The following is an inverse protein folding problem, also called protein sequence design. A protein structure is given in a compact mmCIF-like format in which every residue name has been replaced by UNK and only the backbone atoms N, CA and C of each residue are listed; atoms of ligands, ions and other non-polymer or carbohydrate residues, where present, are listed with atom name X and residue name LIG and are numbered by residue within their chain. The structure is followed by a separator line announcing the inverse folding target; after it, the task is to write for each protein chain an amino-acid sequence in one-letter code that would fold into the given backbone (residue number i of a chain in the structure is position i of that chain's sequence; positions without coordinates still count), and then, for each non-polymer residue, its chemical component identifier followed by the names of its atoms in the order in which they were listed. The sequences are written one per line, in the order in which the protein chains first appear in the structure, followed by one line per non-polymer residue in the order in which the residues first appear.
data_IF_430453761666
#
_entry.id   IF_430453761666
#
_cell.length_a   1.000
_cell.length_b   1.000
_cell.length_c   1.000
_cell.angle_alpha   90.00
_cell.angle_beta   90.00
_cell.angle_gamma   90.00
#
_symmetry.space_group_name_H-M   'P 1'
#
loop_
_entity.id
_entity.type
_entity.pdbx_description
1 polymer ?
#
# COMPACT_ATOMS: atom_id res chain seq x y z
N UNK A 1 -14.05 42.57 17.68
CA UNK A 1 -13.08 43.25 18.05
C UNK A 1 -12.55 42.30 19.26
N UNK A 2 -11.34 41.73 18.63
CA UNK A 2 -10.48 41.37 19.87
C UNK A 2 -9.91 42.40 20.68
N UNK A 3 -10.04 43.01 21.40
CA UNK A 3 -9.21 44.03 22.31
C UNK A 3 -7.74 43.47 23.02
N UNK A 4 -7.19 43.30 22.31
CA UNK A 4 -5.71 42.64 22.49
C UNK A 4 -5.33 43.71 23.65
N UNK A 5 -4.46 43.43 24.61
CA UNK A 5 -3.68 43.48 25.40
C UNK A 5 -2.86 44.82 24.34
N UNK A 6 -2.51 45.98 24.27
CA UNK A 6 -1.45 47.10 23.29
C UNK A 6 -0.38 47.01 24.32
N UNK A 7 -0.50 46.66 25.31
CA UNK A 7 0.65 46.91 26.16
C UNK A 7 1.99 45.90 26.42
N UNK A 8 1.81 44.59 25.22
CA UNK A 8 3.25 43.81 25.00
C UNK A 8 3.43 44.41 23.30
N UNK A 9 5.14 44.23 23.17
CA UNK A 9 5.56 44.59 22.23
C UNK A 9 5.13 44.01 20.91
N UNK A 10 4.48 42.66 20.86
CA UNK A 10 4.51 41.78 20.14
C UNK A 10 2.56 42.01 19.21
N UNK A 11 2.30 42.30 18.51
CA UNK A 11 1.34 42.44 17.92
C UNK A 11 1.20 41.16 17.14
N UNK A 12 -0.28 40.64 16.87
CA UNK A 12 -0.61 39.82 16.01
C UNK A 12 0.03 39.58 14.63
N UNK A 13 0.56 40.71 14.06
CA UNK A 13 1.16 40.73 13.17
C UNK A 13 2.18 40.46 12.87
N UNK A 14 3.23 40.70 14.31
CA UNK A 14 4.56 40.16 14.17
C UNK A 14 4.71 38.57 14.52
N UNK A 15 3.52 37.89 14.64
CA UNK A 15 3.50 36.36 15.05
C UNK A 15 2.96 35.79 14.13
N UNK A 16 1.80 36.14 13.56
CA UNK A 16 1.56 35.38 11.94
C UNK A 16 1.38 36.27 10.61
N UNK A 17 2.05 37.24 10.50
CA UNK A 17 2.54 37.65 8.78
C UNK A 17 4.39 38.11 8.83
N UNK A 18 4.88 37.30 7.86
CA UNK A 18 4.04 36.61 6.77
C UNK A 18 3.61 35.14 7.28
N UNK A 19 2.56 34.52 6.47
CA UNK A 19 2.25 33.08 6.26
C UNK A 19 3.01 32.43 5.82
N UNK A 20 2.89 31.25 6.19
CA UNK A 20 3.73 30.23 5.62
C UNK A 20 3.49 30.24 4.08
N UNK A 21 2.50 28.92 3.50
CA UNK A 21 1.88 28.39 3.19
C UNK A 21 0.00 29.31 2.60
N UNK A 22 0.01 29.32 1.58
CA UNK A 22 -1.39 29.56 1.19
C UNK A 22 -1.82 28.27 0.12
N UNK A 23 -3.27 27.80 0.47
CA UNK A 23 -3.68 26.53 0.07
C UNK A 23 -5.38 27.52 -0.65
N UNK A 24 -5.06 27.09 -2.37
CA UNK A 24 -5.96 28.07 -2.70
C UNK A 24 -6.34 26.83 -4.28
N UNK A 25 -7.66 27.33 -4.90
CA UNK A 25 -7.95 26.85 -6.33
C UNK A 25 -7.31 27.87 -7.41
N UNK A 26 -6.86 27.11 -8.39
CA UNK A 26 -6.12 28.14 -9.55
C UNK A 26 -7.17 29.02 -10.03
N UNK A 27 -8.57 29.24 -9.95
CA UNK A 27 -9.29 30.31 -10.72
C UNK A 27 -9.56 31.28 -9.56
N UNK A 28 -8.94 31.16 -8.36
CA UNK A 28 -9.14 32.72 -7.80
C UNK A 28 -8.16 32.73 -7.37
N UNK A 29 -6.72 32.54 -8.19
CA UNK A 29 -5.46 32.99 -7.88
C UNK A 29 -5.82 34.91 -8.35
N UNK A 30 -5.87 34.71 -9.41
CA UNK A 30 -5.76 36.43 -9.63
C UNK A 30 -6.92 37.24 -8.91
N UNK A 31 -7.85 36.89 -8.53
CA UNK A 31 -9.18 37.76 -7.79
C UNK A 31 -8.59 37.60 -6.34
N UNK A 32 -7.64 36.72 -5.74
CA UNK A 32 -7.65 36.77 -4.27
C UNK A 32 -6.04 36.75 -3.99
N UNK A 33 -5.48 35.64 -4.34
CA UNK A 33 -4.03 35.67 -4.16
C UNK A 33 -3.15 36.99 -4.71
N UNK A 34 -3.54 36.79 -5.96
CA UNK A 34 -2.55 38.68 -6.58
C UNK A 34 -2.93 39.48 -5.75
N UNK A 35 -3.99 39.63 -5.50
CA UNK A 35 -4.62 41.26 -4.54
C UNK A 35 -3.57 41.16 -3.15
N UNK A 36 -3.62 39.77 -2.66
CA UNK A 36 -2.87 40.01 -0.98
C UNK A 36 -2.16 40.06 -0.80
N UNK A 37 -0.91 39.40 -2.33
CA UNK A 37 0.73 39.62 -2.81
C UNK A 37 0.38 41.41 -2.99
N UNK A 38 0.32 42.08 -3.67
CA UNK A 38 0.10 43.24 -4.12
C UNK A 38 -0.40 44.57 -2.07
N UNK A 39 -1.44 44.19 -1.98
CA UNK A 39 -1.67 44.57 -0.48
C UNK A 39 -0.60 44.64 0.76
N UNK A 40 0.38 43.46 0.87
CA UNK A 40 1.45 43.06 1.41
C UNK A 40 2.13 43.68 0.78
N UNK A 41 2.92 44.18 -0.39
CA UNK A 41 4.20 44.92 -0.54
C UNK A 41 3.49 46.48 -0.13
N UNK A 42 2.94 47.13 -0.48
CA UNK A 42 2.01 48.15 -0.17
C UNK A 42 1.83 48.49 1.43
N UNK A 43 1.17 47.34 1.71
CA UNK A 43 0.89 48.12 3.41
C UNK A 43 2.53 47.69 4.40
N UNK A 44 3.07 46.69 4.15
CA UNK A 44 3.74 45.74 4.86
C UNK A 44 5.43 45.84 4.22
N UNK A 45 5.20 45.91 2.93
CA UNK A 45 6.44 46.33 2.33
C UNK A 45 7.57 44.96 2.11
N UNK A 46 6.34 43.41 2.30
CA UNK A 46 7.07 41.78 2.01
C UNK A 46 5.82 41.38 1.49
N UNK A 47 6.12 40.12 1.02
CA UNK A 47 5.07 39.35 0.64
C UNK A 47 4.70 38.20 1.67
N UNK A 48 3.11 38.34 1.39
CA UNK A 48 2.16 37.72 2.86
C UNK A 48 2.63 36.40 2.65
N UNK A 49 2.86 35.50 2.27
CA UNK A 49 3.28 34.06 2.40
C UNK A 49 4.71 33.78 1.39
N UNK A 50 5.27 33.12 1.74
CA UNK A 50 6.14 32.09 0.87
C UNK A 50 6.18 30.74 -0.21
N UNK A 51 5.15 30.65 -0.01
CA UNK A 51 4.35 29.16 -0.57
C UNK A 51 3.13 29.65 -1.17
N UNK A 52 2.58 29.06 -2.25
CA UNK A 52 1.65 28.87 -2.40
C UNK A 52 0.97 27.26 -3.47
N UNK A 53 0.08 26.48 -2.59
CA UNK A 53 -0.27 25.42 -2.54
C UNK A 53 -1.71 25.49 -3.86
N UNK A 54 -1.50 25.49 -4.86
CA UNK A 54 -2.40 25.02 -5.94
C UNK A 54 -3.37 23.61 -5.49
N UNK A 55 -4.57 23.72 -5.09
CA UNK A 55 -5.14 22.44 -5.47
C UNK A 55 -5.89 22.14 -6.54
N UNK A 56 -6.33 20.61 -6.93
CA UNK A 56 -7.43 20.60 -7.80
C UNK A 56 -8.54 20.75 -7.85
N UNK A 57 -9.75 21.41 -8.55
CA UNK A 57 -10.97 21.08 -8.27
C UNK A 57 -11.67 19.93 -8.43
N UNK A 58 -12.74 19.18 -7.62
CA UNK A 58 -13.74 18.38 -7.56
C UNK A 58 -14.50 18.38 -8.93
N UNK A 59 -14.49 17.46 -9.87
CA UNK A 59 -15.44 17.01 -10.77
C UNK A 59 -15.90 16.09 -10.59
N UNK A 60 -16.80 15.71 -11.40
CA UNK A 60 -17.86 14.78 -11.89
C UNK A 60 -16.89 13.94 -12.61
N UNK A 61 -17.31 12.70 -13.03
CA UNK A 61 -16.71 11.58 -13.93
C UNK A 61 -17.36 12.08 -15.42
N UNK A 62 -18.09 13.12 -15.57
CA UNK A 62 -17.99 13.84 -17.43
C UNK A 62 -17.25 15.48 -17.19
N UNK A 63 -16.15 15.00 -16.10
CA UNK A 63 -15.15 16.41 -16.48
C UNK A 63 -15.79 17.64 -16.01
N UNK A 64 -17.00 17.43 -15.44
CA UNK A 64 -18.07 18.64 -15.07
C UNK A 64 -17.49 19.23 -13.81
N UNK A 65 -17.23 20.71 -13.51
CA UNK A 65 -16.96 20.84 -11.87
C UNK A 65 -18.20 20.92 -11.17
N UNK A 66 -18.01 20.28 -10.29
CA UNK A 66 -19.30 19.98 -9.15
C UNK A 66 -19.88 21.53 -8.53
N UNK A 67 -21.24 21.69 -8.34
CA UNK A 67 -21.80 22.46 -8.08
C UNK A 67 -23.29 22.41 -7.69
N UNK A 68 -24.10 23.24 -6.81
CA UNK A 68 -25.54 22.87 -6.79
C UNK A 68 -26.30 23.01 -7.52
N UNK A 69 -25.86 24.35 -8.43
CA UNK A 69 -26.97 24.52 -9.61
C UNK A 69 -26.88 22.96 -10.72
N UNK A 70 -26.17 22.68 -11.23
CA UNK A 70 -25.88 21.66 -11.32
C UNK A 70 -26.38 20.13 -11.08
N UNK A 71 -26.87 20.05 -9.89
CA UNK A 71 -26.98 18.93 -9.04
C UNK A 71 -25.95 17.87 -9.39
N UNK A 72 -24.88 18.06 -9.45
CA UNK A 72 -23.78 17.24 -9.24
C UNK A 72 -23.19 17.17 -8.34
N UNK A 73 -23.31 17.74 -7.19
CA UNK A 73 -22.76 17.97 -6.35
C UNK A 73 -22.58 16.37 -4.93
N UNK A 74 -21.68 15.99 -4.39
CA UNK A 74 -21.75 15.23 -3.37
C UNK A 74 -22.23 16.32 -2.19
N UNK A 75 -22.45 15.75 -0.72
CA UNK A 75 -22.95 16.33 0.04
C UNK A 75 -21.98 15.92 0.94
N UNK A 76 -20.94 16.66 1.88
CA UNK A 76 -19.75 15.95 2.49
C UNK A 76 -20.69 14.98 4.01
N UNK A 77 -21.66 15.74 4.43
CA UNK A 77 -21.77 15.27 5.50
C UNK A 77 -22.71 13.82 5.26
N UNK A 78 -23.72 13.55 4.25
CA UNK A 78 -24.21 12.48 3.82
C UNK A 78 -23.10 11.31 3.92
N UNK A 79 -21.45 11.51 2.94
CA UNK A 79 -20.44 10.58 3.14
C UNK A 79 -20.06 10.57 4.52
N UNK A 80 -19.40 11.72 5.36
CA UNK A 80 -19.43 11.35 6.49
C UNK A 80 -20.44 10.09 7.54
N UNK A 81 -21.43 10.54 7.27
CA UNK A 81 -22.70 9.66 7.85
C UNK A 81 -22.06 8.49 7.22
N UNK A 82 -22.04 8.02 6.33
CA UNK A 82 -22.31 6.69 5.64
C UNK A 82 -21.17 6.20 5.56
N UNK A 83 -20.11 6.39 5.28
CA UNK A 83 -18.57 5.95 5.20
C UNK A 83 -17.48 6.15 6.55
N UNK A 84 -17.79 7.74 7.04
CA UNK A 84 -16.69 8.04 7.98
C UNK A 84 -15.84 9.37 7.52
N UNK A 85 -15.48 10.10 8.32
CA UNK A 85 -14.80 11.13 7.91
C UNK A 85 -13.21 10.77 7.60
N UNK A 86 -12.60 10.35 7.96
CA UNK A 86 -11.24 9.39 7.60
C UNK A 86 -11.06 8.73 6.62
N UNK A 87 -12.49 8.25 5.54
CA UNK A 87 -13.03 7.20 4.93
C UNK A 87 -12.82 8.75 3.18
N UNK A 88 -13.65 9.79 3.79
CA UNK A 88 -13.44 10.78 2.70
C UNK A 88 -12.32 11.64 2.82
N UNK A 89 -11.58 12.08 4.00
CA UNK A 89 -10.46 12.56 4.01
C UNK A 89 -9.30 11.70 3.40
N UNK A 90 -9.25 10.23 3.37
CA UNK A 90 -8.23 9.42 2.67
C UNK A 90 -8.41 9.66 1.29
N UNK A 91 -9.87 9.52 1.00
CA UNK A 91 -10.23 9.32 -0.60
C UNK A 91 -10.28 10.65 -1.77
N UNK A 92 -9.83 11.87 -0.99
CA UNK A 92 -9.75 13.21 -1.55
C UNK A 92 -8.17 13.38 -1.77
N UNK A 93 -7.62 12.98 -0.25
CA UNK A 93 -6.07 13.57 -0.11
C UNK A 93 -5.16 12.54 -1.25
N UNK A 94 -5.55 11.10 -1.52
CA UNK A 94 -4.68 10.13 -2.14
C UNK A 94 -5.07 10.68 -3.68
N UNK A 95 -6.38 11.67 -4.52
CA UNK A 95 -6.49 12.01 -5.64
C UNK A 95 -5.90 13.18 -5.93
N UNK A 96 -5.36 14.14 -4.85
CA UNK A 96 -4.73 15.30 -4.60
C UNK A 96 -3.28 15.09 -5.43
N UNK A 97 -3.48 14.95 -7.26
CA UNK A 97 -1.95 15.20 -7.36
C UNK A 97 -1.73 16.82 -8.08
N UNK A 98 -0.51 16.60 -7.78
CA UNK A 98 -0.52 18.37 -8.12
C UNK A 98 -0.66 19.00 -9.65
N UNK A 99 -1.72 19.95 -9.63
CA UNK A 99 -2.23 20.16 -10.93
C UNK A 99 -2.87 19.70 -11.81
N UNK A 100 -3.95 18.44 -11.15
CA UNK A 100 -4.64 17.61 -11.75
C UNK A 100 -5.97 17.74 -10.75
N UNK A 101 -7.54 18.03 -11.25
CA UNK A 101 -8.73 18.01 -10.35
C UNK A 101 -8.90 16.33 -10.34
N UNK A 102 -9.59 16.43 -8.91
CA UNK A 102 -9.97 15.54 -8.46
C UNK A 102 -11.44 14.64 -9.37
N UNK A 103 -11.28 13.22 -9.50
CA UNK A 103 -12.86 13.51 -10.53
C UNK A 103 -13.76 12.10 -8.98
N UNK A 104 -14.68 12.58 -9.32
CA UNK A 104 -15.64 11.82 -8.23
C UNK A 104 -17.04 11.06 -8.81
N UNK A 105 -17.37 10.14 -8.50
CA UNK A 105 -18.76 9.41 -9.16
C UNK A 105 -19.78 10.08 -8.01
N UNK A 106 -20.30 11.15 -8.62
CA UNK A 106 -21.31 11.60 -7.86
C UNK A 106 -22.80 10.49 -7.98
N UNK A 107 -23.16 9.61 -8.82
CA UNK A 107 -24.23 8.81 -9.10
C UNK A 107 -23.59 7.68 -8.68
N UNK A 108 -22.52 7.30 -8.27
CA UNK A 108 -22.30 6.17 -7.36
C UNK A 108 -20.95 6.53 -5.85
N UNK A 109 -21.74 6.99 -5.06
CA UNK A 109 -20.69 7.53 -4.01
C UNK A 109 -20.46 6.62 -3.63
N UNK A 110 -20.74 5.24 -3.37
CA UNK A 110 -20.44 4.29 -2.43
C UNK A 110 -18.62 3.71 -3.36
N UNK A 111 -19.17 3.65 -4.58
CA UNK A 111 -18.08 3.39 -5.28
C UNK A 111 -16.86 4.11 -4.80
N UNK A 112 -17.12 5.78 -5.21
CA UNK A 112 -16.08 6.23 -5.08
C UNK A 112 -15.37 6.89 -3.83
N UNK A 113 -16.00 6.27 -2.57
CA UNK A 113 -15.49 6.54 -1.32
C UNK A 113 -14.98 5.25 -0.26
N UNK A 114 -15.07 3.85 -1.37
CA UNK A 114 -14.83 2.64 -0.94
C UNK A 114 -13.74 2.16 -0.56
N UNK A 115 -12.46 2.49 -1.23
CA UNK A 115 -10.96 2.54 -0.80
C UNK A 115 -10.66 3.19 0.17
N UNK A 116 -11.22 4.44 0.75
CA UNK A 116 -10.74 5.81 1.62
C UNK A 116 -11.53 4.41 3.18
N UNK A 117 -12.87 3.94 3.11
CA UNK A 117 -13.99 3.03 3.97
C UNK A 117 -13.17 1.94 4.45
N UNK A 118 -12.25 1.08 3.33
CA UNK A 118 -11.89 -0.12 3.70
C UNK A 118 -10.60 -0.17 3.96
N UNK A 119 -10.05 1.44 3.80
CA UNK A 119 -8.37 1.47 4.47
C UNK A 119 -8.68 1.93 6.14
N UNK A 120 -9.69 2.78 6.21
CA UNK A 120 -10.07 3.02 7.89
C UNK A 120 -10.42 1.82 7.91
N UNK A 121 -11.36 1.23 7.98
CA UNK A 121 -11.56 -0.05 7.85
C UNK A 121 -10.21 -1.02 8.36
N UNK A 122 -9.62 -1.13 7.95
CA UNK A 122 -8.27 -1.88 8.04
C UNK A 122 -7.42 -1.70 9.10
N UNK A 123 -7.34 -0.26 8.83
CA UNK A 123 -6.47 0.55 10.42
C UNK A 123 -7.31 -0.10 11.66
N UNK A 124 -8.35 0.26 11.46
CA UNK A 124 -9.65 -0.28 12.60
C UNK A 124 -9.25 -1.38 13.15
N UNK A 125 -9.10 -2.59 12.71
CA UNK A 125 -8.99 -4.11 11.89
C UNK A 125 -7.64 -4.31 12.90
N UNK A 126 -6.63 -4.12 12.28
CA UNK A 126 -5.47 -4.09 12.42
C UNK A 126 -4.99 -3.32 13.66
N UNK A 127 -5.45 -2.17 14.27
CA UNK A 127 -4.86 -1.95 15.77
C UNK A 127 -5.63 -2.86 17.08
N UNK A 128 -7.17 -3.18 16.49
CA UNK A 128 -8.00 -3.75 17.46
C UNK A 128 -7.05 -4.87 17.77
N UNK A 129 -6.83 -5.94 16.91
CA UNK A 129 -5.76 -6.83 16.68
C UNK A 129 -4.68 -6.96 17.62
N UNK A 130 -3.83 -5.68 17.05
CA UNK A 130 -2.47 -5.36 17.95
C UNK A 130 -2.69 -5.29 19.21
N UNK A 131 -4.09 -4.53 19.61
CA UNK A 131 -3.86 -4.20 21.28
C UNK A 131 -4.72 -5.39 21.88
N UNK A 132 -5.25 -6.08 21.55
CA UNK A 132 -5.35 -7.45 21.92
C UNK A 132 -4.76 -8.44 22.53
N UNK A 133 -3.99 -8.63 21.04
CA UNK A 133 -2.65 -9.20 21.12
C UNK A 133 -1.57 -8.90 21.97
N UNK A 134 -1.24 -7.32 22.38
CA UNK A 134 -0.01 -6.57 23.03
C UNK A 134 -0.61 -6.76 24.38
N UNK A 135 -2.12 -6.30 24.96
CA UNK A 135 -2.73 -6.42 25.97
C UNK A 135 -1.97 -4.70 26.94
N UNK A 136 -2.56 -4.83 28.07
CA UNK A 136 -2.27 -3.23 28.90
C UNK A 136 -1.20 -3.10 29.35
N UNK A 137 -0.34 -4.32 29.19
CA UNK A 137 0.85 -3.94 30.60
C UNK A 137 2.34 -3.05 29.68
N UNK A 138 2.83 -1.84 30.67
CA UNK A 138 3.79 -1.74 29.62
C UNK A 138 5.21 -2.17 29.44
N UNK A 139 5.39 -1.83 27.84
CA UNK A 139 6.58 -2.22 26.94
C UNK A 139 7.68 -1.80 27.67
N UNK A 140 8.79 -2.61 26.99
CA UNK A 140 10.22 -1.93 27.65
C UNK A 140 10.45 -1.42 26.08
N UNK A 141 11.81 -0.09 26.30
CA UNK A 141 12.44 0.59 25.61
C UNK A 141 12.89 -0.09 24.86
N UNK A 142 12.89 0.38 23.09
CA UNK A 142 13.09 -0.53 21.88
C UNK A 142 15.00 -0.58 22.04
N UNK A 143 15.17 -0.02 22.12
CA UNK A 143 16.24 0.21 22.45
C UNK A 143 17.00 -0.83 23.54
N UNK A 144 16.19 -1.11 24.86
CA UNK A 144 17.13 -2.28 25.70
C UNK A 144 16.93 -3.95 24.69
N UNK A 145 15.99 -3.84 23.79
CA UNK A 145 15.48 -4.89 23.04
C UNK A 145 16.33 -5.07 22.04
N UNK A 146 17.12 -4.17 21.04
CA UNK A 146 17.96 -4.64 19.99
C UNK A 146 18.57 -5.82 19.79
N UNK A 147 18.91 -6.61 20.79
CA UNK A 147 19.94 -7.74 20.61
C UNK A 147 18.70 -8.91 20.46
N UNK A 148 17.25 -8.70 21.01
CA UNK A 148 16.29 -9.83 21.12
C UNK A 148 15.63 -9.76 19.62
N UNK A 149 16.00 -8.56 18.89
CA UNK A 149 14.99 -8.37 17.78
C UNK A 149 15.38 -9.62 17.04
N UNK A 150 14.25 -10.28 16.26
CA UNK A 150 13.98 -11.39 15.38
C UNK A 150 14.30 -10.70 13.85
N UNK A 151 14.10 -11.22 12.53
CA UNK A 151 14.69 -10.42 11.59
C UNK A 151 13.04 -9.73 10.83
N UNK A 152 12.16 -10.24 11.01
CA UNK A 152 10.77 -9.58 10.82
C UNK A 152 11.08 -8.20 11.64
N UNK A 153 11.32 -8.21 12.74
CA UNK A 153 11.28 -6.72 13.90
C UNK A 153 11.96 -5.69 13.08
N UNK A 154 13.18 -6.14 12.69
CA UNK A 154 14.13 -5.17 12.13
C UNK A 154 13.85 -4.58 10.54
N UNK A 155 13.02 -5.90 9.74
CA UNK A 155 12.65 -5.51 8.64
C UNK A 155 11.27 -4.54 9.13
N UNK A 156 10.84 -4.59 9.80
CA UNK A 156 9.33 -3.78 9.12
C UNK A 156 10.21 -2.07 10.52
N UNK A 157 10.69 -2.24 10.98
CA UNK A 157 11.85 -1.09 11.84
C UNK A 157 12.45 -0.57 10.83
N UNK A 158 12.92 -0.96 9.36
CA UNK A 158 14.02 -0.66 8.46
C UNK A 158 12.61 -0.07 7.62
N UNK A 159 11.64 -0.61 7.16
CA UNK A 159 10.36 -0.15 6.54
C UNK A 159 9.64 1.15 6.76
N UNK A 160 9.45 1.24 8.72
CA UNK A 160 8.98 2.09 9.39
C UNK A 160 10.32 3.18 8.67
N UNK A 161 11.62 3.33 8.67
CA UNK A 161 12.24 4.98 8.93
C UNK A 161 12.08 5.09 7.16
N UNK A 162 11.99 4.18 6.73
CA UNK A 162 11.59 4.47 4.88
C UNK A 162 10.49 5.19 4.34
N UNK A 163 9.71 4.89 5.31
CA UNK A 163 8.30 5.20 5.12
C UNK A 163 7.91 6.54 6.22
N UNK A 164 8.72 7.17 7.25
CA UNK A 164 8.89 8.23 7.55
C UNK A 164 9.90 9.05 6.89
N UNK A 165 10.74 8.81 6.12
CA UNK A 165 11.92 9.59 5.26
C UNK A 165 10.52 9.94 4.14
N UNK A 166 10.43 9.39 3.45
CA UNK A 166 9.48 9.50 2.02
C UNK A 166 8.26 10.15 2.30
N UNK A 167 7.37 9.99 3.74
CA UNK A 167 6.63 10.88 3.94
C UNK A 167 6.54 12.44 4.32
N UNK A 168 7.90 12.38 5.00
CA UNK A 168 8.23 13.73 5.10
C UNK A 168 9.09 14.52 4.11
N UNK A 169 9.19 13.80 3.27
CA UNK A 169 10.10 14.59 1.88
C UNK A 169 8.75 14.96 0.92
N UNK A 170 7.86 13.51 1.08
CA UNK A 170 6.56 14.08 0.09
C UNK A 170 5.66 15.47 0.81
N UNK A 171 5.36 15.43 2.17
CA UNK A 171 5.11 16.62 2.56
C UNK A 171 5.54 17.93 2.54
N UNK A 172 6.52 17.94 2.92
CA UNK A 172 7.60 19.58 2.47
C UNK A 172 7.40 19.54 1.02
N UNK A 173 7.02 18.96 -0.26
CA UNK A 173 6.94 19.07 -1.57
C UNK A 173 5.60 19.12 -1.69
N UNK A 174 4.79 19.04 -0.79
CA UNK A 174 2.90 19.54 -1.29
C UNK A 174 2.88 17.80 -2.14
N UNK A 175 3.14 17.06 -2.36
CA UNK A 175 3.00 15.71 -3.15
C UNK A 175 2.11 14.98 -1.71
N UNK A 176 0.85 15.36 -1.81
CA UNK A 176 0.07 14.54 -0.49
C UNK A 176 -0.53 12.93 -1.36
N UNK A 177 -0.63 12.96 -2.23
CA UNK A 177 -1.15 12.18 -2.77
C UNK A 177 -0.44 10.82 -3.02
N UNK A 178 0.87 10.92 -3.38
CA UNK A 178 2.70 10.18 -2.76
C UNK A 178 2.22 9.84 -1.46
N UNK A 179 2.41 10.59 -0.80
CA UNK A 179 2.31 10.32 0.95
C UNK A 179 1.24 9.62 1.08
N UNK A 180 0.26 9.81 0.78
CA UNK A 180 -1.07 8.82 1.23
C UNK A 180 -1.10 7.48 0.37
N UNK A 181 -0.54 7.28 -0.57
CA UNK A 181 -0.21 5.96 -1.26
C UNK A 181 0.86 5.22 -0.45
N UNK A 182 2.03 6.01 -0.02
CA UNK A 182 2.94 5.72 0.74
C UNK A 182 2.54 4.83 2.04
N UNK A 183 2.10 5.96 2.71
CA UNK A 183 1.43 5.36 4.04
C UNK A 183 0.24 3.98 3.79
N UNK A 184 -0.64 4.46 3.04
CA UNK A 184 -1.59 3.31 2.57
C UNK A 184 -0.34 1.68 2.18
N UNK A 185 0.40 1.54 0.97
CA UNK A 185 1.22 0.46 0.69
C UNK A 185 1.76 -0.24 2.19
N UNK A 186 2.57 0.74 2.99
CA UNK A 186 3.18 0.57 4.51
C UNK A 186 2.47 0.14 5.44
N UNK A 187 1.18 0.70 5.44
CA UNK A 187 0.66 0.00 6.55
C UNK A 187 -0.20 -0.80 5.89
N UNK A 188 -1.05 -1.03 4.71
CA UNK A 188 -1.87 -2.36 4.55
C UNK A 188 -0.60 -3.43 4.13
N UNK A 189 0.14 -3.01 3.11
CA UNK A 189 1.34 -4.13 2.19
C UNK A 189 2.30 -4.48 3.90
N UNK A 190 3.00 -3.99 4.38
CA UNK A 190 4.00 -4.51 5.14
C UNK A 190 3.52 -4.87 6.72
N UNK A 191 2.65 -3.80 7.09
CA UNK A 191 2.41 -3.91 8.63
C UNK A 191 1.29 -5.05 8.15
N UNK A 192 0.04 -4.82 7.77
CA UNK A 192 -0.99 -5.75 8.19
C UNK A 192 -0.52 -7.28 7.23
N UNK A 193 -0.25 -7.26 5.71
CA UNK A 193 0.17 -8.11 5.31
C UNK A 193 0.99 -9.13 5.43
N UNK A 194 1.94 -9.19 5.94
CA UNK A 194 3.47 -9.23 6.23
C UNK A 194 3.87 -9.76 7.98
N UNK A 195 3.61 -8.53 8.59
CA UNK A 195 4.65 -8.15 9.90
C UNK A 195 3.44 -8.71 10.56
N UNK A 196 2.63 -8.10 11.26
CA UNK A 196 1.02 -9.08 11.63
C UNK A 196 1.00 -10.56 11.52
N UNK A 197 0.86 -10.62 10.41
CA UNK A 197 0.96 -12.50 10.65
C UNK A 197 2.23 -13.14 10.84
N UNK A 198 3.52 -12.56 10.83
CA UNK A 198 4.40 -13.38 10.82
C UNK A 198 5.03 -13.07 12.47
N UNK A 199 4.38 -12.24 13.36
CA UNK A 199 4.32 -11.73 14.91
C UNK A 199 3.86 -12.27 15.35
N UNK A 200 2.46 -13.20 14.77
CA UNK A 200 1.40 -14.07 15.82
C UNK A 200 1.75 -15.01 16.09
N UNK A 201 2.57 -15.99 15.93
CA UNK A 201 3.27 -16.94 16.47
C UNK A 201 3.78 -16.46 18.31
N UNK A 202 4.63 -15.54 18.03
CA UNK A 202 5.83 -14.39 18.73
C UNK A 202 5.02 -14.21 20.16
N UNK A 203 3.38 -13.23 19.87
CA UNK A 203 2.52 -12.60 20.42
C UNK A 203 1.58 -14.23 21.39
N UNK A 204 2.20 -15.21 21.51
CA UNK A 204 0.78 -16.25 22.03
C UNK A 204 1.93 -16.06 23.68
N UNK A 205 1.08 -16.52 24.47
CA UNK A 205 1.68 -16.70 26.01
C UNK A 205 2.04 -18.05 25.80
N UNK A 206 2.37 -18.95 24.60
CA UNK A 206 3.61 -20.07 24.97
C UNK A 206 4.67 -19.87 24.63
N UNK A 207 4.96 -18.08 23.95
CA UNK A 207 6.45 -17.94 23.26
C UNK A 207 7.38 -17.69 23.95
N UNK A 208 8.65 -17.92 23.65
CA UNK A 208 9.80 -17.55 24.46
C UNK A 208 9.67 -16.15 24.99
N UNK A 209 9.90 -15.22 26.52
CA UNK A 209 9.26 -14.40 27.26
C UNK A 209 10.25 -13.63 26.57
N UNK A 210 11.58 -13.08 26.30
CA UNK A 210 12.49 -12.15 25.33
C UNK A 210 11.90 -12.17 24.06
N UNK A 211 11.54 -12.64 23.10
CA UNK A 211 10.95 -12.97 22.15
C UNK A 211 9.59 -12.53 22.07
N UNK A 212 8.69 -12.50 22.61
CA UNK A 212 7.60 -12.07 22.68
C UNK A 212 7.84 -10.37 23.58
N UNK A 213 8.23 -10.35 24.33
CA UNK A 213 8.61 -9.03 24.34
C UNK A 213 9.06 -8.37 23.72
N UNK A 214 9.81 -8.89 22.72
CA UNK A 214 10.65 -7.92 21.51
C UNK A 214 9.45 -7.56 20.83
N UNK A 215 8.52 -9.05 20.24
CA UNK A 215 7.53 -8.86 19.63
C UNK A 215 6.52 -7.30 19.68
N UNK A 216 5.87 -7.59 21.13
CA UNK A 216 5.04 -6.58 21.57
C UNK A 216 5.51 -5.35 21.39
N UNK A 217 7.11 -5.04 22.04
CA UNK A 217 7.86 -3.56 21.64
C UNK A 217 7.63 -3.05 20.38
N UNK A 218 8.04 -4.18 19.60
CA UNK A 218 8.54 -3.67 18.04
C UNK A 218 6.93 -2.99 17.39
N UNK A 219 6.12 -4.35 17.75
CA UNK A 219 4.79 -3.62 17.38
C UNK A 219 4.06 -2.28 17.54
N UNK A 220 4.08 -2.38 19.41
CA UNK A 220 3.58 -0.84 19.52
C UNK A 220 4.80 0.69 19.02
N UNK A 221 5.65 0.23 18.69
CA UNK A 221 6.72 1.21 18.26
C UNK A 221 6.28 1.53 16.63
N UNK A 222 6.18 0.45 15.81
CA UNK A 222 5.40 0.54 14.62
C UNK A 222 3.89 1.12 14.32
N UNK A 223 3.50 0.49 15.61
CA UNK A 223 1.95 1.54 15.45
C UNK A 223 1.95 2.93 15.66
N UNK A 224 2.66 3.15 16.63
CA UNK A 224 3.26 4.86 17.26
C UNK A 224 3.48 5.35 16.11
N UNK A 225 4.37 5.08 15.48
CA UNK A 225 5.28 5.79 14.28
C UNK A 225 4.28 5.89 12.91
N UNK A 226 3.63 4.48 12.52
CA UNK A 226 2.68 4.68 12.01
C UNK A 226 1.74 5.44 12.04
N UNK A 227 0.42 5.57 13.24
CA UNK A 227 -0.92 6.24 13.74
C UNK A 227 0.20 7.55 13.34
N UNK A 228 1.09 8.19 14.24
CA UNK A 228 1.77 9.55 13.90
C UNK A 228 1.86 9.83 12.58
N UNK A 229 2.23 9.61 11.37
CA UNK A 229 2.37 9.32 10.08
C UNK A 229 0.97 9.34 9.59
N UNK A 230 -0.15 8.96 9.76
CA UNK A 230 -1.05 8.58 9.15
C UNK A 230 -1.92 9.79 9.67
N UNK A 231 -2.33 10.24 10.70
CA UNK A 231 -2.77 11.06 11.44
C UNK A 231 -2.87 12.36 10.72
N UNK A 232 -2.11 13.00 10.15
CA UNK A 232 -2.86 14.32 9.17
C UNK A 232 -3.62 14.02 7.92
N UNK A 233 -3.90 12.18 7.83
CA UNK A 233 -4.69 12.13 6.62
C UNK A 233 -6.13 11.56 7.29
N UNK A 234 -5.70 10.42 8.41
CA UNK A 234 -7.06 10.05 8.37
C UNK A 234 -7.14 10.29 10.37
N UNK A 235 -7.36 11.22 10.85
CA UNK A 235 -6.92 12.18 12.37
C UNK A 235 -8.18 10.98 13.48
N UNK A 236 -9.51 10.95 12.97
CA UNK A 236 -9.86 10.07 14.33
C UNK A 236 -9.77 8.63 14.40
N UNK A 237 -9.93 7.94 13.36
CA UNK A 237 -8.83 6.32 13.71
C UNK A 237 -7.75 6.29 14.57
N UNK A 238 -6.88 6.87 14.06
CA UNK A 238 -5.85 7.10 14.34
C UNK A 238 -5.46 7.56 15.79
N UNK A 239 -5.61 8.55 16.31
CA UNK A 239 -6.35 9.10 17.76
C UNK A 239 -6.47 8.18 18.63
N UNK A 240 -7.70 7.72 18.36
CA UNK A 240 -8.64 6.65 18.85
C UNK A 240 -7.66 5.30 19.17
N UNK A 241 -6.93 4.83 18.43
CA UNK A 241 -6.06 3.70 18.39
C UNK A 241 -4.85 3.94 19.34
N UNK A 242 -4.70 5.11 19.27
CA UNK A 242 -3.05 5.59 19.80
C UNK A 242 -3.01 5.72 21.18
N UNK A 243 -4.43 6.32 21.67
CA UNK A 243 -4.37 6.62 22.79
C UNK A 243 -5.10 5.41 23.50
N UNK A 244 -5.19 4.01 23.02
CA UNK A 244 -5.51 2.90 23.87
C UNK A 244 -3.71 1.89 23.42
N UNK A 245 -2.44 2.66 23.16
CA UNK A 245 -1.15 1.80 23.00
C UNK A 245 -0.60 1.55 24.21
N UNK A 246 0.08 0.66 24.49
CA UNK A 246 0.93 0.64 25.76
C UNK A 246 1.92 2.03 25.66
N UNK A 247 2.74 2.01 26.84
CA UNK A 247 3.44 2.62 26.63
C UNK A 247 4.73 2.27 27.42
N UNK A 248 5.90 2.90 27.01
CA UNK A 248 7.16 2.39 27.54
C UNK A 248 7.25 3.12 28.88
N UNK A 249 7.73 2.44 30.01
CA UNK A 249 7.65 1.94 31.35
C UNK A 249 8.22 3.67 32.07
N UNK A 250 8.04 4.63 32.69
CA UNK A 250 8.57 5.93 32.85
C UNK A 250 8.77 7.00 31.37
N UNK A 251 8.50 6.68 30.34
CA UNK A 251 8.55 7.32 29.65
C UNK A 251 7.51 8.54 29.69
N UNK A 252 7.72 9.68 28.95
CA UNK A 252 6.22 10.99 28.51
C UNK A 252 5.68 11.06 27.68
N UNK A 253 4.24 10.36 27.79
CA UNK A 253 3.35 10.27 26.82
C UNK A 253 2.83 11.59 26.44
N UNK A 254 2.53 12.09 25.34
CA UNK A 254 1.95 13.19 24.83
C UNK A 254 0.29 13.19 25.40
N UNK A 255 0.02 14.33 24.99
CA UNK A 255 -1.31 14.46 25.47
C UNK A 255 -2.54 13.62 24.71
N UNK A 256 -2.09 13.77 23.23
CA UNK A 256 -2.85 13.83 22.32
C UNK A 256 -2.13 13.42 21.08
N UNK A 257 -2.50 12.95 20.30
CA UNK A 257 -1.25 12.47 19.01
C UNK A 257 -1.25 13.59 18.30
N UNK A 258 -2.55 14.20 18.05
CA UNK A 258 -1.97 15.86 17.28
C UNK A 258 -1.07 16.73 17.76
N UNK A 259 -0.66 16.39 18.91
CA UNK A 259 0.48 17.65 19.24
C UNK A 259 1.88 16.48 19.98
N UNK A 260 1.54 15.19 19.31
CA UNK A 260 2.74 14.56 19.73
C UNK A 260 3.85 14.63 18.28
N UNK A 261 5.01 14.79 18.68
CA UNK A 261 6.38 15.05 18.24
C UNK A 261 6.36 13.94 16.36
N UNK A 262 6.41 14.67 15.27
CA UNK A 262 6.45 14.16 13.89
C UNK A 262 7.50 12.49 14.23
N UNK A 263 7.18 11.65 13.76
CA UNK A 263 8.46 10.77 13.87
C UNK A 263 9.61 11.32 12.81
N UNK A 264 10.79 11.16 13.41
CA UNK A 264 12.15 10.78 12.41
C UNK A 264 12.44 9.83 12.10
N UNK A 265 13.00 9.69 10.59
CA UNK A 265 13.52 8.53 10.27
C UNK A 265 14.74 7.82 11.15
N UNK A 266 15.12 6.91 11.46
CA UNK A 266 16.38 5.97 12.31
C UNK A 266 17.25 5.35 11.48
N UNK A 267 18.45 6.21 11.64
CA UNK A 267 19.19 5.66 10.59
C UNK A 267 19.83 4.22 10.96
N UNK A 268 19.71 4.07 12.64
CA UNK A 268 19.68 2.91 13.02
C UNK A 268 19.37 1.65 12.83
N UNK A 269 17.86 2.00 12.74
CA UNK A 269 17.23 0.64 12.02
C UNK A 269 17.17 0.18 10.49
N UNK A 270 17.59 0.86 9.80
CA UNK A 270 18.17 0.30 8.44
C UNK A 270 18.87 -0.94 8.14
N UNK A 271 18.56 -1.59 7.73
CA UNK A 271 19.00 -2.69 7.44
C UNK A 271 18.44 -3.72 5.95
N UNK A 272 19.73 -2.63 5.13
CA UNK A 272 19.01 -3.26 3.71
C UNK A 272 19.23 -4.82 3.15
N UNK A 273 20.58 -5.67 4.42
CA UNK A 273 20.16 -7.01 3.82
C UNK A 273 18.81 -8.07 4.07
N UNK A 274 18.53 -7.48 5.73
CA UNK A 274 16.78 -8.01 6.11
C UNK A 274 15.92 -7.69 4.90
N UNK A 275 15.99 -6.70 4.15
CA UNK A 275 14.95 -6.05 4.02
C UNK A 275 15.16 -6.80 1.99
N UNK A 276 16.28 -7.20 1.82
CA UNK A 276 16.97 -8.39 0.52
C UNK A 276 15.99 -9.10 0.43
N UNK A 277 16.34 -10.15 1.56
CA UNK A 277 16.20 -11.17 2.22
C UNK A 277 14.31 -11.07 2.68
N UNK A 278 13.81 -10.25 3.24
CA UNK A 278 12.39 -10.52 3.23
C UNK A 278 11.68 -10.05 1.94
N UNK A 279 12.50 -9.98 1.08
CA UNK A 279 11.70 -9.29 -0.31
C UNK A 279 11.71 -10.94 -0.98
N UNK A 280 12.77 -11.61 -0.96
CA UNK A 280 13.02 -12.66 -1.51
C UNK A 280 11.77 -13.82 -1.12
N UNK A 281 11.50 -14.17 0.20
CA UNK A 281 10.76 -14.43 1.15
C UNK A 281 9.06 -14.19 0.78
N UNK A 282 9.05 -12.88 0.47
CA UNK A 282 7.72 -12.53 0.12
C UNK A 282 7.49 -12.91 -1.55
N UNK A 283 8.71 -13.01 -2.45
CA UNK A 283 8.08 -13.41 -3.18
C UNK A 283 7.96 -14.51 -4.07
N UNK A 284 8.99 -15.39 -2.65
CA UNK A 284 8.17 -16.78 -2.99
C UNK A 284 6.79 -16.90 -2.14
N UNK A 285 6.32 -16.41 -1.07
CA UNK A 285 4.92 -16.79 -0.86
C UNK A 285 3.79 -16.48 -2.24
N UNK A 286 4.22 -15.28 -2.25
CA UNK A 286 3.52 -14.41 -3.25
C UNK A 286 3.54 -15.64 -4.03
N UNK A 287 4.50 -16.07 -5.20
CA UNK A 287 4.38 -17.33 -6.34
C UNK A 287 4.12 -18.57 -6.21
N UNK A 288 3.83 -18.57 -4.99
CA UNK A 288 3.13 -20.16 -4.50
C UNK A 288 2.07 -20.19 -4.33
N UNK A 289 1.10 -18.67 -3.78
CA UNK A 289 -0.11 -18.75 -3.75
C UNK A 289 -0.42 -18.48 -5.03
N UNK A 290 0.43 -17.75 -6.09
CA UNK A 290 -0.26 -17.68 -7.61
C UNK A 290 -0.21 -18.81 -8.37
N UNK A 291 0.39 -19.77 -8.51
CA UNK A 291 1.06 -21.26 -8.29
C UNK A 291 -0.19 -21.67 -8.12
N UNK A 292 -0.37 -21.60 -7.04
CA UNK A 292 -1.60 -22.55 -6.08
C UNK A 292 -3.28 -22.25 -7.16
N UNK A 293 -3.36 -20.94 -6.90
CA UNK A 293 -4.53 -20.46 -7.73
C UNK A 293 -4.65 -20.69 -8.96
N UNK A 294 -3.53 -20.52 -9.70
CA UNK A 294 -3.50 -20.47 -11.47
C UNK A 294 -3.74 -22.48 -11.49
N UNK A 295 -3.06 -23.57 -11.11
CA UNK A 295 -3.73 -24.71 -11.25
C UNK A 295 -4.82 -24.95 -10.18
N UNK A 296 -5.37 -24.53 -9.61
CA UNK A 296 -6.96 -24.41 -8.64
C UNK A 296 -6.21 -25.63 -7.90
N UNK A 297 -5.43 -25.59 -6.79
CA UNK A 297 -5.11 -26.16 -5.97
C UNK A 297 -5.58 -25.85 -4.47
N UNK A 298 -6.94 -26.76 -4.00
CA UNK A 298 -7.79 -26.98 -2.83
C UNK A 298 -6.85 -25.75 -1.74
N UNK A 299 -8.09 -24.70 -0.80
CA UNK A 299 -7.15 -24.20 -0.07
C UNK A 299 -6.46 -24.94 1.12
N UNK A 300 -7.10 -26.24 1.31
CA UNK A 300 -7.04 -27.23 2.67
C UNK A 300 -5.97 -27.85 1.87
N UNK A 301 -5.54 -28.09 0.97
CA UNK A 301 -4.55 -28.63 0.34
C UNK A 301 -3.02 -28.06 0.46
N UNK A 302 -1.85 -29.20 1.58
CA UNK A 302 -0.65 -28.45 1.54
C UNK A 302 0.12 -29.49 0.58
N UNK A 303 1.16 -28.60 -0.15
CA UNK A 303 1.88 -28.59 -1.39
C UNK A 303 3.61 -28.85 -0.87
N UNK A 304 4.55 -29.49 -1.70
CA UNK A 304 6.29 -29.54 -1.38
C UNK A 304 6.37 -28.13 -2.48
N UNK A 305 7.50 -28.10 -2.21
CA UNK A 305 8.44 -26.89 -2.27
C UNK A 305 9.78 -27.25 -2.99
N UNK A 306 10.18 -26.97 -4.12
CA UNK A 306 11.88 -27.42 -4.06
C UNK A 306 12.64 -25.59 -5.03
N UNK A 307 13.73 -25.07 -4.18
CA UNK A 307 14.16 -23.84 -4.41
C UNK A 307 15.70 -24.13 -4.60
N UNK A 308 16.03 -23.33 -6.00
CA UNK A 308 17.10 -23.63 -6.45
C UNK A 308 17.83 -22.14 -6.42
N UNK A 309 18.79 -22.44 -6.62
CA UNK A 309 19.80 -20.89 -6.51
C UNK A 309 19.20 -19.51 -6.15
N UNK A 310 19.44 -18.64 -6.20
CA UNK A 310 19.20 -16.98 -5.39
C UNK A 310 20.66 -16.91 -5.06
N UNK A 311 20.73 -15.60 -3.75
CA UNK A 311 21.63 -15.49 -3.26
C UNK A 311 21.96 -16.46 -2.48
N UNK A 312 23.28 -16.32 -1.95
CA UNK A 312 24.29 -16.97 -0.75
C UNK A 312 23.63 -17.29 0.16
N UNK A 313 22.77 -17.80 1.15
CA UNK A 313 22.18 -17.82 2.30
C UNK A 313 20.92 -17.75 2.27
N UNK A 314 20.01 -18.02 1.13
CA UNK A 314 18.71 -17.91 0.90
C UNK A 314 17.87 -18.90 1.24
N UNK A 315 18.06 -20.14 0.75
CA UNK A 315 17.76 -20.70 1.36
C UNK A 315 18.00 -21.54 3.28
N UNK A 316 18.84 -21.25 3.71
CA UNK A 316 18.68 -20.92 5.03
C UNK A 316 18.23 -20.12 6.13
N UNK A 317 18.09 -18.81 5.19
CA UNK A 317 16.93 -18.18 5.49
C UNK A 317 15.57 -18.17 5.34
N UNK A 318 15.27 -19.03 4.40
CA UNK A 318 13.73 -19.77 4.27
C UNK A 318 13.68 -21.02 5.23
N UNK A 319 14.96 -21.57 5.49
CA UNK A 319 14.84 -22.32 7.00
C UNK A 319 14.54 -22.46 8.19
N UNK A 320 15.12 -21.15 8.68
CA UNK A 320 14.76 -20.00 10.09
C UNK A 320 13.21 -19.89 9.55
N UNK A 321 12.75 -19.13 8.83
CA UNK A 321 11.22 -18.59 8.44
C UNK A 321 10.57 -19.96 8.03
N UNK A 322 10.81 -21.45 8.07
CA UNK A 322 9.58 -22.60 7.61
C UNK A 322 8.66 -22.97 8.30
N UNK A 323 8.17 -22.64 9.28
CA UNK A 323 7.09 -22.52 10.19
C UNK A 323 6.21 -20.91 9.47
N UNK A 324 6.44 -19.89 9.27
CA UNK A 324 6.06 -19.12 8.44
C UNK A 324 6.12 -19.23 6.95
N UNK A 325 6.28 -19.62 6.29
CA UNK A 325 6.30 -20.41 4.62
C UNK A 325 5.37 -21.35 4.91
N UNK A 326 5.25 -22.55 5.62
CA UNK A 326 4.08 -23.34 5.69
C UNK A 326 3.06 -22.37 6.09
N UNK A 327 3.00 -22.06 6.95
CA UNK A 327 1.58 -21.30 7.15
C UNK A 327 0.56 -20.42 6.31
N UNK A 328 2.10 -19.38 5.51
CA UNK A 328 1.59 -18.66 4.85
C UNK A 328 1.03 -18.68 3.19
N UNK A 329 2.16 -19.79 2.98
CA UNK A 329 1.98 -20.45 1.52
C UNK A 329 1.36 -21.71 1.38
N UNK A 330 0.87 -22.20 2.88
CA UNK A 330 0.30 -24.36 2.70
C UNK A 330 1.31 -24.53 2.45
N UNK A 331 2.25 -24.62 2.66
CA UNK A 331 3.32 -25.87 2.29
C UNK A 331 3.75 -26.92 3.56
N UNK A 332 3.92 -27.78 2.65
CA UNK A 332 4.32 -28.73 4.18
C UNK A 332 5.84 -29.86 4.32
N UNK A 333 6.62 -29.22 2.88
CA UNK A 333 7.94 -29.29 2.46
C UNK A 333 8.64 -28.08 1.75
N UNK A 334 9.76 -28.27 2.33
CA UNK A 334 10.89 -27.24 1.79
C UNK A 334 12.00 -28.08 0.80
N UNK A 335 12.30 -27.90 -0.22
CA UNK A 335 13.84 -28.77 0.09
C UNK A 335 14.44 -28.02 -0.79
N UNK A 336 15.91 -27.82 -1.11
CA UNK A 336 16.75 -27.44 -1.74
C UNK A 336 17.23 -28.24 -2.79
N UNK A 337 17.88 -27.51 -3.84
CA UNK A 337 17.65 -28.36 -5.37
C UNK A 337 16.61 -28.06 -6.52
N UNK A 338 17.17 -28.21 -7.74
CA UNK A 338 16.37 -28.29 -8.47
C UNK A 338 14.84 -29.36 -8.56
N UNK A 339 13.53 -28.73 -8.59
CA UNK A 339 12.37 -29.81 -8.75
C UNK A 339 12.52 -30.96 -9.77
N UNK A 340 11.58 -32.13 -9.95
CA UNK A 340 11.84 -33.18 -10.84
C UNK A 340 10.62 -33.28 -10.89
N UNK A 341 10.05 -33.68 -11.60
CA UNK A 341 8.70 -34.84 -12.20
C UNK A 341 7.80 -33.40 -12.86
N UNK A 342 6.50 -33.58 -12.94
CA UNK A 342 5.20 -32.69 -13.41
C UNK A 342 4.98 -31.62 -12.24
N UNK A 343 5.29 -30.43 -12.52
CA UNK A 343 5.08 -29.53 -11.99
C UNK A 343 4.99 -27.91 -12.84
N UNK A 344 5.12 -27.15 -11.40
CA UNK A 344 5.14 -25.76 -12.02
C UNK A 344 6.12 -25.01 -11.45
N UNK A 345 6.86 -23.83 -12.39
CA UNK A 345 8.20 -23.58 -12.06
C UNK A 345 7.53 -21.83 -11.83
N UNK A 346 8.69 -21.21 -11.08
CA UNK A 346 8.51 -19.74 -11.30
C UNK A 346 9.99 -19.33 -10.72
N UNK A 347 10.49 -18.14 -11.16
CA UNK A 347 11.45 -17.46 -10.81
C UNK A 347 11.13 -16.21 -9.79
N UNK A 348 11.96 -16.55 -8.65
CA UNK A 348 11.87 -15.21 -7.50
C UNK A 348 12.62 -13.91 -7.56
N UNK A 349 11.73 -13.03 -7.23
CA UNK A 349 12.75 -11.86 -7.52
C UNK A 349 14.05 -11.35 -7.31
N UNK A 350 14.80 -12.39 -6.65
CA UNK A 350 16.17 -12.70 -6.23
C UNK A 350 16.99 -13.37 -6.86
N UNK A 351 16.00 -13.91 -8.23
CA UNK A 351 16.99 -14.79 -8.90
C UNK A 351 16.93 -16.38 -8.48
N UNK A 352 15.97 -16.84 -7.53
CA UNK A 352 16.19 -18.31 -6.99
C UNK A 352 14.81 -18.52 -7.69
N UNK A 353 14.91 -20.04 -8.18
CA UNK A 353 14.08 -20.48 -8.94
C UNK A 353 13.04 -21.76 -8.05
N UNK A 354 11.85 -21.48 -8.13
CA UNK A 354 10.64 -22.46 -7.69
C UNK A 354 10.52 -23.24 -8.49
N UNK A 355 10.03 -24.44 -7.72
CA UNK A 355 9.37 -25.47 -8.38
C UNK A 355 8.46 -26.30 -7.42
N UNK A 356 7.07 -26.01 -7.65
CA UNK A 356 6.09 -27.07 -7.02
C UNK A 356 5.45 -27.58 -7.98
N UNK A 357 5.97 -29.33 -7.19
CA UNK A 357 5.28 -31.15 -7.52
C UNK A 357 3.83 -30.33 -7.81
N UNK A 358 3.35 -31.12 -8.85
CA UNK A 358 1.31 -31.16 -9.25
C UNK A 358 0.92 -32.23 -8.92
N UNK A 359 1.85 -33.15 -9.13
CA UNK A 359 1.65 -34.82 -9.43
C UNK A 359 1.00 -35.11 -7.61
N UNK A 360 -0.45 -35.38 -7.82
CA UNK A 360 -1.02 -36.29 -6.59
C UNK A 360 -1.70 -34.91 -6.31
N UNK A 361 -1.36 -33.64 -6.32
CA UNK A 361 -2.49 -32.49 -6.06
C UNK A 361 -3.35 -32.18 -6.61
N UNK A 362 -3.16 -32.03 -8.06
CA UNK A 362 -4.16 -31.73 -9.00
C UNK A 362 -4.24 -33.15 -9.90
N UNK A 363 -5.48 -33.43 -10.66
CA UNK A 363 -6.15 -34.17 -11.42
C UNK A 363 -4.99 -33.25 -12.61
N UNK A 364 -4.35 -33.76 -13.03
CA UNK A 364 -3.19 -33.18 -13.79
C UNK A 364 -3.71 -33.65 -15.89
N UNK A 365 -4.17 -34.72 -15.80
CA UNK A 365 -4.74 -35.07 -17.20
C UNK A 365 -6.03 -34.11 -17.33
N UNK A 366 -6.80 -33.73 -16.34
CA UNK A 366 -7.96 -32.70 -16.55
C UNK A 366 -7.55 -31.33 -16.80
N UNK A 367 -6.84 -31.29 -15.96
CA UNK A 367 -5.99 -29.86 -16.22
C UNK A 367 -5.40 -29.38 -17.80
N UNK A 368 -4.78 -30.53 -18.46
CA UNK A 368 -4.00 -30.70 -19.24
C UNK A 368 -5.10 -30.56 -20.78
N UNK A 369 -6.25 -31.09 -20.81
CA UNK A 369 -7.79 -31.05 -21.33
C UNK A 369 -8.27 -29.83 -21.41
N UNK A 370 -7.97 -29.05 -19.36
CA UNK A 370 -9.04 -28.21 -20.00
C UNK A 370 -7.96 -26.61 -20.34
N UNK A 371 -6.32 -26.77 -20.41
CA UNK A 371 -5.89 -25.75 -21.11
C UNK A 371 -5.79 -26.04 -23.00
N UNK A 372 -5.43 -27.23 -22.96
CA UNK A 372 -5.66 -27.43 -24.59
C UNK A 372 -7.10 -26.79 -25.04
N UNK A 373 -7.99 -27.23 -24.26
CA UNK A 373 -9.27 -26.55 -24.59
C UNK A 373 -9.45 -25.12 -25.33
N UNK A 374 -8.36 -24.49 -24.07
CA UNK A 374 -8.40 -22.86 -23.80
C UNK A 374 -7.47 -22.31 -25.17
N UNK A 375 -6.65 -23.47 -25.26
CA UNK A 375 -5.35 -22.82 -26.46
C UNK A 375 -6.24 -22.91 -27.48
N UNK A 376 -6.98 -23.70 -28.01
CA UNK A 376 -8.01 -23.60 -29.14
C UNK A 376 -9.08 -22.72 -29.28
N UNK A 377 -9.44 -22.72 -28.32
CA UNK A 377 -10.30 -21.48 -28.29
C UNK A 377 -9.52 -20.02 -28.47
N UNK A 378 -8.48 -19.91 -27.78
CA UNK A 378 -8.04 -18.53 -27.95
C UNK A 378 -7.43 -18.18 -29.46
N UNK A 379 -6.70 -19.59 -30.14
CA UNK A 379 -6.15 -19.65 -31.25
C UNK A 379 -7.68 -19.62 -32.65
N UNK A 380 -8.68 -19.92 -31.96
CA UNK A 380 -9.87 -19.89 -32.95
C UNK A 380 -10.25 -18.39 -32.85
N UNK A 381 -10.17 -17.90 -31.59
CA UNK A 381 -10.48 -15.80 -31.82
C UNK A 381 -9.72 -15.60 -32.03
N UNK A 382 -7.90 -15.75 -32.54
CA UNK A 382 -6.60 -14.77 -32.92
C UNK A 382 -7.02 -14.99 -34.67
N UNK A 383 -6.75 -16.12 -35.06
CA UNK A 383 -7.64 -16.34 -36.44
C UNK A 383 -8.89 -15.36 -36.57
N UNK A 384 -9.56 -15.19 -36.23
CA UNK A 384 -10.88 -14.61 -36.63
C UNK A 384 -10.36 -13.05 -36.41
N UNK A 385 -9.64 -12.51 -35.52
CA UNK A 385 -9.05 -11.14 -35.72
C UNK A 385 -7.88 -10.99 -36.76
N UNK A 386 -6.78 -11.94 -36.84
CA UNK A 386 -6.05 -12.11 -38.21
C UNK A 386 -6.33 -12.01 -39.40
N UNK A 387 -7.74 -12.61 -39.54
CA UNK A 387 -8.36 -12.73 -40.93
C UNK A 387 -9.03 -10.92 -41.14
N UNK A 388 -9.50 -10.78 -39.94
CA UNK A 388 -10.22 -9.08 -40.16
C UNK A 388 -9.00 -8.08 -40.56
N UNK A 389 -7.88 -8.44 -39.82
CA UNK A 389 -6.54 -7.33 -40.12
C UNK A 389 -5.91 -7.73 -41.59
N UNK A 390 -5.97 -9.21 -42.12
CA UNK A 390 -5.93 -9.99 -43.36
C UNK A 390 -6.70 -8.82 -44.51
N UNK A 391 -7.69 -8.26 -44.41
CA UNK A 391 -8.79 -7.91 -45.41
C UNK A 391 -8.31 -6.53 -45.10
N UNK A 392 -7.59 -6.40 -46.64
CA UNK A 392 -7.35 -4.87 -46.95
C UNK A 392 -8.15 -3.63 -47.20
N UNK A 393 -10.15 -3.93 -47.32
CA UNK A 393 -11.06 -2.90 -47.19
C UNK A 393 -11.38 -2.96 -45.73
N UNK A 394 -11.10 -3.67 -45.09
CA UNK A 394 -10.87 -3.01 -43.18
C UNK A 394 -9.73 -2.49 -42.79
N UNK A 395 -8.95 -2.32 -43.45
CA UNK A 395 -7.48 -2.26 -43.08
C UNK A 395 -7.13 -0.41 -43.64
N UNK A 396 -8.00 0.05 -44.52
CA UNK A 396 -7.77 1.15 -45.46
C UNK A 396 -9.06 1.56 -45.27
N UNK A 397 -10.05 1.51 -44.47
CA UNK A 397 -11.73 2.34 -44.26
C UNK A 397 -11.77 2.28 -42.98
N UNK A 398 -11.67 1.43 -41.70
CA UNK A 398 -11.59 1.60 -40.65
C UNK A 398 -10.78 2.78 -40.06
N UNK A 399 -11.08 3.12 -38.96
CA UNK A 399 -10.14 4.38 -37.83
C UNK A 399 -9.08 3.78 -37.49
N UNK A 400 -7.82 4.28 -37.70
CA UNK A 400 -6.49 3.95 -37.05
C UNK A 400 -6.68 3.06 -36.16
N UNK A 401 -7.49 4.12 -34.47
CA UNK A 401 -7.62 3.51 -33.87
C UNK A 401 -8.16 1.79 -33.71
N UNK A 402 -8.95 1.94 -34.24
CA UNK A 402 -10.12 1.00 -34.20
C UNK A 402 -8.61 -0.53 -35.06
N UNK A 403 -8.45 -0.47 -35.74
CA UNK A 403 -6.78 -1.43 -36.18
C UNK A 403 -6.29 -1.53 -35.37
N UNK A 404 -5.51 -0.62 -34.80
CA UNK A 404 -4.67 -0.58 -33.58
C UNK A 404 -5.11 -1.28 -32.43
N UNK A 405 -6.23 -0.77 -32.01
CA UNK A 405 -6.89 -1.88 -30.84
C UNK A 405 -7.05 -3.39 -31.48
N UNK A 406 -7.18 -3.51 -32.87
CA UNK A 406 -7.03 -5.20 -33.00
C UNK A 406 -6.11 -5.38 -33.34
N UNK A 407 -5.20 -4.90 -33.49
CA UNK A 407 -3.49 -5.49 -33.61
C UNK A 407 -3.02 -5.91 -32.37
N UNK A 408 -3.41 -4.87 -31.15
CA UNK A 408 -3.14 -5.00 -29.87
C UNK A 408 -3.77 -6.32 -29.45
N UNK A 409 -5.11 -6.37 -29.56
CA UNK A 409 -5.85 -7.54 -29.43
C UNK A 409 -4.87 -8.97 -30.09
N UNK A 410 -4.71 -9.04 -30.97
CA UNK A 410 -4.39 -9.94 -31.45
C UNK A 410 -2.69 -10.48 -31.04
N UNK A 411 -1.81 -9.35 -30.46
CA UNK A 411 -0.85 -9.36 -29.75
C UNK A 411 -1.44 -10.10 -28.29
N UNK A 412 -2.14 -9.77 -27.80
CA UNK A 412 -2.51 -10.30 -26.28
C UNK A 412 -3.02 -11.56 -26.31
N UNK A 413 -3.84 -11.97 -27.19
CA UNK A 413 -4.36 -13.11 -27.32
C UNK A 413 -3.15 -14.41 -27.91
N UNK A 414 -2.39 -14.30 -28.82
CA UNK A 414 -1.02 -14.65 -29.28
C UNK A 414 -0.39 -15.08 -27.67
N UNK A 415 0.12 -13.62 -27.23
CA UNK A 415 0.67 -13.66 -25.94
C UNK A 415 0.02 -14.96 -24.59
N UNK A 416 -1.22 -14.75 -24.72
CA UNK A 416 -1.93 -15.86 -23.86
C UNK A 416 -1.96 -17.16 -24.04
N UNK A 417 -1.89 -17.47 -25.54
CA UNK A 417 -1.65 -18.52 -25.81
C UNK A 417 -0.37 -19.20 -25.58
N UNK A 418 0.44 -18.57 -25.95
CA UNK A 418 1.75 -18.75 -25.86
C UNK A 418 1.84 -19.29 -24.44
N UNK A 419 1.69 -18.63 -23.20
CA UNK A 419 2.27 -18.55 -21.91
C UNK A 419 1.13 -20.27 -21.49
N UNK A 420 0.23 -20.39 -21.89
CA UNK A 420 -0.55 -21.66 -21.96
C UNK A 420 -0.15 -22.53 -22.47
N UNK A 421 0.62 -22.26 -23.60
CA UNK A 421 1.30 -23.35 -24.26
C UNK A 421 2.69 -24.10 -23.45
N UNK A 422 3.32 -22.75 -22.95
CA UNK A 422 4.63 -23.25 -22.08
C UNK A 422 3.94 -23.75 -20.56
N UNK A 423 2.76 -23.65 -19.66
CA UNK A 423 2.73 -24.62 -18.80
C UNK A 423 2.15 -25.57 -19.24
N UNK A 424 1.72 -25.71 -20.40
CA UNK A 424 0.95 -27.47 -20.48
C UNK A 424 2.71 -28.35 -20.78
N UNK A 425 3.37 -27.51 -21.47
CA UNK A 425 4.55 -28.23 -21.58
C UNK A 425 5.38 -28.59 -19.73
N UNK A 426 5.08 -28.01 -19.34
CA UNK A 426 5.75 -28.15 -17.35
C UNK A 426 5.04 -29.23 -16.85
N UNK A 427 3.53 -29.37 -17.29
CA UNK A 427 2.72 -30.99 -17.02
C UNK A 427 2.83 -31.61 -17.30
N UNK A 428 3.87 -31.83 -18.72
CA UNK A 428 4.81 -33.29 -18.93
C UNK A 428 4.35 -33.57 -20.34
N UNK A 429 3.89 -32.21 -21.13
CA UNK A 429 3.98 -33.35 -22.52
C UNK A 429 5.38 -33.08 -23.53
#
# INVERSE_FOLDING_TARGET
RLQGDWSSDVCSSDLFYPGHTMVTAPEILFFWVARMIMMGYEFRGEAPFTQVYLHGTVRDIKGRKMSKSLGNGIDPLEVVEAFGADAMRFTIVSQCAVGTDISLDHENVEAAFANGRNFANKIWNAGRFALMSVGDAPIQPLDQLRGDLAEEDRWILSRLSHATEEATRGLERFRLHEVAERLYHFFWGEICDWYLELVKSRLNVEADEASREAARTTLVTVLDGAFRLLHPIVPFVTAELWARLPWPDGAQRPEDLIVAPWPMPADVDRDETVEADMAGFQSLVTEVRRLRKEYGVGEGQRIGLSVQGGPEGFFDSLSVRAAAVEQLARVDRIESGAGAGVGANAVLSNGAELFVPLEGVIDVERERERMQKEITRLEGVLAGVEKRLANEQFVSNAPEEVVNTARENAAQLQDQADKLREKLAGLGV
#
